data_IF_213200517195
#
_entry.id   IF_213200517195
#
_cell.length_a   1.000
_cell.length_b   1.000
_cell.length_c   1.000
_cell.angle_alpha   90.00
_cell.angle_beta   90.00
_cell.angle_gamma   90.00
#
_symmetry.space_group_name_H-M   'P 1'
#
loop_
_entity.id
_entity.type
_entity.pdbx_description
1 polymer ?
#
# COMPACT_ATOMS: atom_id res chain seq x y z
N UNK A 1 53.38 58.08 -20.65
CA UNK A 1 53.14 57.14 -19.86
C UNK A 1 51.81 56.72 -20.13
N UNK A 2 51.86 55.15 -19.58
CA UNK A 2 50.85 54.33 -19.60
C UNK A 2 49.58 54.68 -18.73
N UNK A 3 48.46 54.53 -19.27
CA UNK A 3 47.20 53.77 -18.51
C UNK A 3 46.24 54.28 -19.59
N UNK A 4 45.44 53.23 -20.28
CA UNK A 4 44.27 52.16 -19.49
C UNK A 4 43.41 52.82 -18.36
N UNK A 5 41.83 52.90 -19.29
CA UNK A 5 40.89 51.72 -19.02
C UNK A 5 39.18 52.46 -19.38
N UNK A 6 38.82 51.85 -20.72
CA UNK A 6 38.10 50.49 -20.69
C UNK A 6 36.32 51.34 -21.20
N UNK A 7 36.26 50.83 -22.24
CA UNK A 7 34.60 51.07 -22.66
C UNK A 7 33.52 50.36 -21.77
N UNK A 8 32.43 50.96 -21.55
CA UNK A 8 30.94 49.96 -21.64
C UNK A 8 29.88 50.60 -22.45
N UNK A 9 29.82 49.31 -23.16
CA UNK A 9 28.66 49.50 -23.73
C UNK A 9 27.61 48.91 -22.88
N UNK A 10 26.35 49.37 -23.01
CA UNK A 10 24.81 49.54 -22.53
C UNK A 10 24.24 48.58 -23.69
N UNK A 11 23.86 47.00 -23.86
CA UNK A 11 23.51 46.63 -24.89
C UNK A 11 22.16 45.73 -24.01
N UNK A 12 20.48 46.42 -24.21
CA UNK A 12 19.32 46.09 -23.61
C UNK A 12 19.04 44.39 -23.79
N UNK A 13 18.59 44.19 -22.92
CA UNK A 13 18.44 42.67 -22.46
C UNK A 13 17.10 41.99 -23.09
N UNK A 14 17.10 40.94 -23.94
CA UNK A 14 16.18 39.70 -24.13
C UNK A 14 16.31 38.51 -23.84
N UNK A 15 16.25 37.90 -22.32
CA UNK A 15 16.16 36.53 -22.95
C UNK A 15 14.81 35.89 -23.10
N UNK A 16 14.71 35.66 -24.18
CA UNK A 16 13.61 34.73 -24.38
C UNK A 16 14.06 32.95 -23.92
N UNK A 17 13.65 32.48 -22.68
CA UNK A 17 14.01 31.93 -21.92
C UNK A 17 12.53 30.69 -22.17
N UNK A 18 12.49 29.90 -23.07
CA UNK A 18 11.58 29.11 -23.75
C UNK A 18 10.82 28.44 -22.21
N UNK A 19 9.99 28.45 -21.74
CA UNK A 19 9.21 27.58 -20.57
C UNK A 19 9.48 26.27 -21.26
N UNK A 20 10.32 25.39 -21.01
CA UNK A 20 10.50 23.76 -20.84
C UNK A 20 9.58 23.45 -19.70
N UNK A 21 8.05 23.50 -20.10
CA UNK A 21 7.23 23.33 -19.44
C UNK A 21 7.56 21.27 -19.14
N UNK A 22 8.46 21.15 -17.97
CA UNK A 22 8.35 19.35 -17.62
C UNK A 22 6.63 18.77 -18.22
N UNK A 23 6.78 18.09 -19.20
CA UNK A 23 6.12 16.89 -19.36
C UNK A 23 5.06 16.64 -17.83
N UNK A 24 4.28 16.61 -17.74
CA UNK A 24 3.03 16.23 -16.63
C UNK A 24 3.22 15.19 -17.05
N UNK A 25 4.06 13.70 -16.86
CA UNK A 25 3.69 12.58 -17.18
C UNK A 25 1.73 12.14 -16.53
N UNK A 26 1.51 12.37 -16.92
CA UNK A 26 -0.14 12.04 -17.06
C UNK A 26 -0.37 10.80 -16.69
N UNK A 27 -0.08 9.49 -16.82
CA UNK A 27 -0.11 8.59 -17.01
C UNK A 27 0.97 7.46 -16.17
N UNK A 28 0.54 7.87 -14.14
CA UNK A 28 1.02 6.82 -13.59
C UNK A 28 -0.31 5.54 -14.08
N UNK A 29 0.10 4.53 -14.75
CA UNK A 29 -0.76 3.55 -14.76
C UNK A 29 -1.68 2.38 -13.80
N UNK A 30 -2.90 2.82 -14.20
CA UNK A 30 -3.83 1.78 -13.59
C UNK A 30 -3.33 0.46 -12.82
N UNK A 31 -3.16 -0.20 -11.43
CA UNK A 31 -4.19 -1.56 -11.24
C UNK A 31 -5.67 -0.65 -11.73
N UNK A 32 -5.77 -1.49 -12.71
CA UNK A 32 -7.82 -1.37 -13.49
C UNK A 32 -8.74 -1.38 -12.32
N UNK A 33 -9.42 -1.14 -11.97
CA UNK A 33 -10.84 -0.92 -11.00
C UNK A 33 -11.35 -2.66 -11.55
N UNK A 34 -11.20 -3.21 -12.96
CA UNK A 34 -11.31 -5.09 -12.86
C UNK A 34 -10.61 -5.66 -12.30
N UNK A 35 -9.40 -5.32 -11.59
CA UNK A 35 -9.00 -6.15 -10.50
C UNK A 35 -9.73 -5.86 -9.12
N UNK A 36 -10.60 -4.98 -8.70
CA UNK A 36 -11.71 -5.34 -7.51
C UNK A 36 -12.31 -6.98 -8.18
N UNK A 37 -12.34 -7.61 -6.64
CA UNK A 37 -12.62 -9.14 -6.54
C UNK A 37 -12.24 -9.96 -5.55
N UNK A 38 -12.76 -11.00 -5.40
CA UNK A 38 -12.24 -11.92 -4.20
C UNK A 38 -11.04 -12.95 -4.86
N UNK A 39 -9.69 -13.06 -3.95
CA UNK A 39 -8.90 -13.77 -4.42
C UNK A 39 -8.79 -15.20 -3.19
N UNK A 40 -8.66 -15.40 -3.58
CA UNK A 40 -7.65 -16.87 -2.48
C UNK A 40 -6.40 -16.95 -2.56
N UNK A 41 -6.00 -16.45 -1.41
CA UNK A 41 -4.25 -16.00 -1.00
C UNK A 41 -3.65 -17.35 -0.53
N UNK A 42 -2.35 -17.44 -0.83
CA UNK A 42 -1.43 -18.52 0.57
C UNK A 42 -0.35 -17.88 0.32
N UNK A 43 -0.18 -17.82 1.63
CA UNK A 43 0.80 -16.80 2.54
C UNK A 43 1.89 -18.12 2.30
N UNK A 44 3.29 -17.63 2.26
CA UNK A 44 4.68 -18.84 2.14
C UNK A 44 4.63 -19.59 3.67
N UNK A 45 4.48 -18.74 4.62
CA UNK A 45 4.06 -19.17 6.23
C UNK A 45 2.98 -20.53 6.15
N UNK A 46 1.80 -20.88 5.13
CA UNK A 46 0.90 -21.69 4.89
C UNK A 46 -0.01 -21.29 5.12
N UNK A 47 -0.11 -19.88 5.69
CA UNK A 47 -1.62 -19.51 5.53
C UNK A 47 -2.79 -19.68 4.63
N UNK A 48 -3.79 -19.38 4.66
CA UNK A 48 -4.83 -19.28 3.28
C UNK A 48 -5.94 -18.54 3.58
N UNK A 49 -6.31 -16.97 2.93
CA UNK A 49 -6.99 -16.22 3.43
C UNK A 49 -7.84 -16.07 1.91
N UNK A 50 -8.74 -15.68 2.29
CA UNK A 50 -10.28 -14.98 1.34
C UNK A 50 -9.86 -13.60 1.74
N UNK A 51 -9.04 -12.89 0.48
CA UNK A 51 -8.82 -11.28 0.34
C UNK A 51 -10.15 -10.56 -0.82
N UNK A 52 -10.84 -9.79 -0.48
CA UNK A 52 -11.93 -8.85 -1.54
C UNK A 52 -11.25 -7.47 -1.48
N UNK A 53 -10.90 -7.24 -2.35
CA UNK A 53 -11.08 -6.21 -2.75
C UNK A 53 -11.63 -5.41 -3.71
N UNK A 54 -12.78 -4.65 -2.96
CA UNK A 54 -13.97 -4.06 -3.58
C UNK A 54 -13.65 -2.57 -4.98
N UNK A 55 -14.32 -2.47 -5.42
CA UNK A 55 -14.13 -1.69 -6.71
C UNK A 55 -14.32 -0.39 -5.79
N UNK A 56 -14.76 0.41 -4.80
CA UNK A 56 -14.85 1.60 -3.39
C UNK A 56 -13.89 1.57 -3.04
N UNK A 57 -12.71 0.61 -3.13
CA UNK A 57 -11.78 0.82 -2.58
C UNK A 57 -11.75 0.10 -0.91
N UNK A 58 -13.01 -0.93 -0.79
CA UNK A 58 -13.10 -1.11 0.51
C UNK A 58 -12.13 -2.98 0.78
N UNK A 59 -11.50 -3.21 1.60
CA UNK A 59 -10.95 -4.58 1.84
C UNK A 59 -11.19 -5.15 3.07
N UNK A 60 -11.56 -6.70 2.71
CA UNK A 60 -11.82 -7.83 3.59
C UNK A 60 -11.30 -8.87 3.40
N UNK A 61 -10.98 -9.48 4.75
CA UNK A 61 -10.52 -10.19 4.86
C UNK A 61 -10.39 -11.56 5.56
N UNK A 62 -10.33 -12.61 5.63
CA UNK A 62 -10.32 -13.61 6.57
C UNK A 62 -9.05 -14.53 6.29
N UNK A 63 -8.59 -15.40 7.60
CA UNK A 63 -7.62 -16.72 7.24
C UNK A 63 -8.06 -17.52 7.92
N UNK A 64 -6.84 -18.96 7.91
CA UNK A 64 -6.77 -19.61 8.24
C UNK A 64 -6.79 -19.93 9.42
N UNK A 65 -5.90 -18.88 10.36
CA UNK A 65 -5.12 -18.89 11.40
C UNK A 65 -6.16 -18.19 12.44
N UNK A 66 -7.26 -17.33 11.89
CA UNK A 66 -8.19 -17.08 13.14
C UNK A 66 -8.07 -17.53 14.26
N UNK A 67 -8.83 -18.88 14.12
CA UNK A 67 -9.06 -19.22 15.02
C UNK A 67 -7.81 -20.14 16.25
N UNK A 68 -6.65 -19.80 15.67
CA UNK A 68 -5.17 -20.05 16.30
C UNK A 68 -5.03 -19.40 17.13
N UNK A 69 -5.14 -17.93 16.70
CA UNK A 69 -4.52 -16.63 16.94
C UNK A 69 -5.65 -15.61 18.10
N UNK A 70 -6.59 -16.26 17.95
CA UNK A 70 -8.06 -15.22 18.48
C UNK A 70 -8.24 -13.87 17.90
N UNK A 71 -8.22 -13.95 16.64
CA UNK A 71 -8.58 -12.59 15.84
C UNK A 71 -9.85 -12.50 14.99
N UNK A 72 -9.95 -11.42 14.84
CA UNK A 72 -11.45 -11.42 14.16
C UNK A 72 -11.59 -11.50 12.70
N UNK A 73 -12.27 -11.21 11.47
CA UNK A 73 -12.38 -11.01 10.18
C UNK A 73 -11.77 -9.47 10.18
N UNK A 74 -10.73 -9.01 9.24
CA UNK A 74 -10.30 -8.22 8.80
C UNK A 74 -10.65 -7.39 8.19
N UNK A 75 -10.95 -6.22 8.05
CA UNK A 75 -11.49 -5.33 7.41
C UNK A 75 -10.62 -3.92 7.17
N UNK A 76 -10.82 -2.91 5.86
CA UNK A 76 -9.84 -1.76 5.77
C UNK A 76 -9.94 -1.47 4.46
N UNK A 77 -8.97 -0.82 4.10
CA UNK A 77 -9.20 -0.08 2.42
C UNK A 77 -8.08 -0.62 1.83
N UNK A 78 -7.82 -0.62 0.51
CA UNK A 78 -6.66 -0.51 0.09
C UNK A 78 -6.92 0.59 -1.62
N UNK A 79 -6.19 1.03 -2.01
CA UNK A 79 -6.26 1.59 -3.29
C UNK A 79 -4.80 1.36 -3.97
N UNK A 80 -4.59 1.52 -5.30
CA UNK A 80 -3.39 1.60 -5.81
C UNK A 80 -2.33 2.26 -5.59
N UNK A 81 -0.85 2.07 -5.90
CA UNK A 81 -0.07 2.28 -5.35
C UNK A 81 1.15 2.39 -6.76
N UNK A 82 1.50 3.09 -7.43
CA UNK A 82 2.05 3.69 -8.67
C UNK A 82 1.47 2.90 -9.54
N UNK A 83 2.58 2.57 -10.72
CA UNK A 83 2.39 2.16 -12.00
C UNK A 83 1.78 0.51 -12.03
N UNK A 84 2.33 -0.24 -11.14
CA UNK A 84 2.21 -1.59 -11.36
C UNK A 84 1.66 -2.33 -10.11
N UNK A 85 1.23 -2.00 -8.75
CA UNK A 85 0.94 -2.24 -7.82
C UNK A 85 -0.14 -1.28 -7.02
N UNK A 86 -0.72 -2.19 -5.82
CA UNK A 86 -1.52 -1.39 -4.73
C UNK A 86 -1.00 -1.82 -3.32
N UNK A 87 -1.65 -0.76 -2.59
CA UNK A 87 -0.97 -1.69 -0.97
C UNK A 87 -3.10 -1.86 -0.55
N UNK A 88 -2.87 -2.04 0.65
CA UNK A 88 -4.02 -2.57 1.04
C UNK A 88 -3.81 -2.46 2.90
N UNK A 89 -4.97 -1.93 3.40
CA UNK A 89 -4.60 -1.57 5.43
C UNK A 89 -5.76 -2.57 5.66
N UNK A 90 -5.81 -3.28 6.57
CA UNK A 90 -6.45 -4.35 6.97
C UNK A 90 -6.60 -4.56 8.85
N UNK A 91 -7.59 -4.64 9.28
CA UNK A 91 -7.59 -4.17 10.75
C UNK A 91 -8.36 -5.32 11.18
N UNK A 92 -8.36 -6.04 12.50
CA UNK A 92 -8.60 -7.27 13.55
C UNK A 92 -8.72 -6.94 14.99
N UNK A 93 -9.67 -7.19 15.31
CA UNK A 93 -9.49 -6.72 16.83
C UNK A 93 -9.06 -8.68 16.99
N UNK A 94 -7.69 -8.28 17.90
CA UNK A 94 -7.58 -9.30 18.77
C UNK A 94 -8.04 -9.48 20.48
N UNK A 95 -8.00 -11.04 20.76
CA UNK A 95 -8.78 -11.07 21.54
C UNK A 95 -8.01 -11.76 22.58
N UNK A 96 -7.87 -11.93 24.00
CA UNK A 96 -7.47 -12.79 24.89
C UNK A 96 -7.89 -14.47 25.12
N UNK A 97 -7.45 -15.56 26.16
CA UNK A 97 -8.45 -17.07 25.81
C UNK A 97 -10.07 -16.55 26.56
N UNK A 98 -10.13 -15.48 27.34
CA UNK A 98 -11.70 -15.15 27.77
C UNK A 98 -12.38 -14.55 27.25
N UNK A 99 -12.15 -14.30 25.64
CA UNK A 99 -12.81 -13.61 24.66
C UNK A 99 -13.00 -11.94 24.66
N UNK A 100 -11.92 -11.36 25.99
CA UNK A 100 -12.27 -10.09 26.09
C UNK A 100 -10.95 -9.20 25.06
N UNK A 101 -11.32 -8.18 24.61
CA UNK A 101 -10.64 -7.37 23.83
C UNK A 101 -9.09 -7.22 23.87
N UNK A 102 -8.14 -7.60 23.95
CA UNK A 102 -6.69 -7.46 24.02
C UNK A 102 -6.24 -5.82 23.15
N UNK A 103 -6.18 -6.22 21.97
CA UNK A 103 -5.56 -4.97 20.82
C UNK A 103 -6.25 -5.24 19.75
N UNK A 104 -5.87 -4.25 18.80
CA UNK A 104 -6.19 -3.82 17.02
C UNK A 104 -5.26 -4.58 16.49
N UNK A 105 -5.13 -5.06 15.73
CA UNK A 105 -4.10 -5.55 15.03
C UNK A 105 -4.54 -5.15 13.58
N UNK A 106 -3.40 -4.55 12.68
CA UNK A 106 -3.60 -3.90 11.80
C UNK A 106 -2.33 -4.48 10.38
N UNK A 107 -2.72 -4.88 9.71
CA UNK A 107 -2.00 -5.48 8.39
C UNK A 107 -1.65 -4.75 7.01
N UNK A 108 -0.37 -4.14 7.12
CA UNK A 108 -0.13 -3.12 5.48
C UNK A 108 0.25 -4.40 4.46
N UNK A 109 -0.67 -4.22 3.62
CA UNK A 109 -0.34 -5.32 2.49
C UNK A 109 0.68 -4.37 0.96
N UNK A 110 1.68 -4.84 0.96
CA UNK A 110 1.99 -4.70 -1.04
C UNK A 110 1.48 -5.35 -1.81
N UNK A 111 0.88 -5.12 -2.96
CA UNK A 111 0.76 -6.28 -4.04
C UNK A 111 0.45 -5.61 -5.46
N UNK A 112 0.72 -6.83 -6.70
CA UNK A 112 1.22 -6.13 -7.94
C UNK A 112 0.09 -7.29 -8.55
N UNK A 113 -0.48 -7.38 -9.62
CA UNK A 113 -0.29 -8.27 -10.58
C UNK A 113 0.59 -8.92 -11.13
N UNK A 114 0.56 -10.11 -11.49
CA UNK A 114 1.63 -11.32 -12.15
C UNK A 114 1.54 -11.36 -13.99
N UNK A 115 2.35 -11.80 -14.28
CA UNK A 115 1.80 -12.10 -15.79
C UNK A 115 0.32 -12.47 -16.52
N UNK A 116 -0.49 -12.99 -15.64
CA UNK A 116 -1.69 -13.66 -15.61
C UNK A 116 -2.50 -11.98 -15.10
N UNK A 117 -2.21 -10.61 -15.27
CA UNK A 117 -3.03 -9.75 -15.06
C UNK A 117 -3.71 -9.74 -13.86
N UNK A 118 -5.22 -9.66 -13.33
CA UNK A 118 -5.72 -9.12 -12.56
C UNK A 118 -6.24 -10.99 -12.02
N UNK A 119 -6.26 -11.60 -12.63
CA UNK A 119 -5.73 -13.42 -12.36
C UNK A 119 -4.63 -14.08 -11.22
N UNK A 120 -4.45 -13.06 -11.35
CA UNK A 120 -3.35 -13.56 -10.71
C UNK A 120 -2.34 -12.24 -9.58
N UNK A 121 -2.04 -12.50 -8.63
CA UNK A 121 -1.55 -11.14 -7.42
C UNK A 121 -0.52 -11.93 -6.94
N UNK A 122 0.47 -10.95 -6.41
CA UNK A 122 1.80 -11.46 -5.69
C UNK A 122 2.20 -9.92 -4.89
N UNK A 123 2.54 -10.66 -4.04
CA UNK A 123 2.96 -9.45 -2.62
C UNK A 123 3.60 -9.98 -1.31
N UNK A 124 3.39 -8.42 -0.64
CA UNK A 124 3.99 -8.93 0.97
C UNK A 124 2.98 -8.50 1.98
N UNK A 125 2.94 -8.70 3.18
CA UNK A 125 2.20 -8.33 4.13
C UNK A 125 3.04 -8.30 5.70
N UNK A 126 3.05 -7.25 6.00
CA UNK A 126 3.32 -7.14 7.84
C UNK A 126 2.12 -6.63 8.81
N UNK A 127 2.37 -7.54 9.82
CA UNK A 127 1.61 -7.53 10.46
C UNK A 127 2.38 -6.72 11.83
N UNK A 128 1.10 -5.76 12.77
CA UNK A 128 1.77 -4.57 13.90
C UNK A 128 0.47 -5.23 14.84
N UNK A 129 0.66 -4.94 16.12
CA UNK A 129 -0.66 -5.13 16.79
C UNK A 129 -0.80 -3.47 17.90
N UNK A 130 -1.81 -2.50 17.73
CA UNK A 130 -1.71 -1.42 18.86
C UNK A 130 -2.06 -1.52 20.12
N UNK A 131 -1.54 -1.55 21.00
CA UNK A 131 -1.73 -1.15 22.41
C UNK A 131 -2.61 -0.36 22.89
N UNK A 132 -3.16 -0.17 24.18
CA UNK A 132 -4.17 0.52 24.79
C UNK A 132 -3.51 1.61 24.77
N UNK A 133 -3.66 3.06 23.83
CA UNK A 133 -3.11 4.46 23.58
C UNK A 133 -3.17 4.59 22.64
N UNK A 134 -2.84 3.50 21.74
CA UNK A 134 -2.29 3.88 20.47
C UNK A 134 -3.41 3.88 18.91
N UNK A 135 -3.19 4.91 18.38
CA UNK A 135 -4.18 4.52 17.09
C UNK A 135 -3.89 4.20 16.04
N UNK A 136 -4.17 2.80 15.62
CA UNK A 136 -4.38 1.78 14.72
C UNK A 136 -4.45 2.83 13.15
N UNK A 137 -5.00 3.60 13.11
CA UNK A 137 -5.48 4.67 11.84
C UNK A 137 -4.94 5.75 11.67
N UNK A 138 -3.81 6.10 12.28
CA UNK A 138 -2.43 6.82 12.89
C UNK A 138 -1.51 6.27 12.93
N UNK A 139 -0.53 5.51 12.05
CA UNK A 139 0.60 5.09 11.73
C UNK A 139 1.87 6.18 12.77
N UNK A 140 1.38 6.58 12.81
CA UNK A 140 2.44 7.89 13.48
C UNK A 140 2.38 7.68 14.70
N UNK A 141 1.50 7.26 15.59
CA UNK A 141 1.33 6.37 16.89
C UNK A 141 1.91 4.81 17.44
N UNK A 142 2.56 4.39 16.15
CA UNK A 142 3.00 3.06 16.17
C UNK A 142 4.22 3.00 16.18
N UNK A 143 4.66 2.39 17.63
CA UNK A 143 5.73 2.37 18.54
C UNK A 143 6.55 1.11 18.28
N UNK A 144 5.85 0.43 17.72
CA UNK A 144 6.53 -1.42 18.18
C UNK A 144 7.12 -1.55 16.43
N UNK A 145 8.11 -2.60 16.90
CA UNK A 145 8.27 -3.17 15.82
C UNK A 145 7.37 -4.39 15.13
N UNK A 146 7.44 -4.93 14.05
CA UNK A 146 6.39 -5.68 12.99
C UNK A 146 6.15 -7.17 13.79
N UNK A 147 5.22 -7.90 14.84
CA UNK A 147 5.47 -9.16 15.14
C UNK A 147 5.07 -10.62 13.43
N UNK A 148 5.26 -9.72 12.63
CA UNK A 148 5.19 -11.08 11.67
C UNK A 148 5.18 -10.01 10.53
N UNK A 149 5.61 -10.77 9.09
CA UNK A 149 5.65 -10.55 7.99
C UNK A 149 5.96 -11.73 6.72
N UNK A 150 5.11 -11.60 6.08
CA UNK A 150 5.35 -12.83 5.00
C UNK A 150 5.03 -11.92 3.92
N UNK A 151 5.46 -13.13 2.55
CA UNK A 151 4.88 -13.04 1.24
C UNK A 151 3.94 -13.86 0.51
N UNK A 152 3.26 -13.83 -0.53
CA UNK A 152 1.66 -14.33 -0.70
C UNK A 152 1.90 -14.37 -2.15
N UNK A 153 0.91 -15.57 -2.24
CA UNK A 153 0.61 -15.06 -4.29
C UNK A 153 -1.00 -15.34 -3.78
N UNK A 154 -1.54 -14.69 -4.59
CA UNK A 154 -3.09 -14.98 -4.81
C UNK A 154 -3.92 -15.27 -6.68
N UNK A 155 -4.83 -16.15 -6.36
CA UNK A 155 -5.66 -15.69 -7.40
C UNK A 155 -6.47 -15.70 -6.86
N UNK A 156 -7.68 -15.03 -8.69
CA UNK A 156 -9.17 -14.57 -8.73
C UNK A 156 -10.05 -15.58 -8.73
N UNK A 157 -11.30 -15.54 -7.43
CA UNK A 157 -12.39 -16.56 -7.44
C UNK A 157 -12.90 -16.46 -8.69
N UNK A 158 -13.71 -17.46 -9.53
CA UNK A 158 -14.03 -17.23 -10.82
C UNK A 158 -15.78 -17.70 -10.41
N UNK A 159 -16.58 -17.25 -10.69
CA UNK A 159 -17.66 -17.45 -10.83
C UNK A 159 -18.41 -18.85 -11.29
#
# INVERSE_FOLDING_TARGET
>A
MRNKIVSALFLAAIPAFLLALPSASLFAGSIPARCAGTYLIQEDGGARDFWTFAADGAFFGTTSTQPLYNFSNQQGTWKKAGSNGAQGVLFAFVYNDDNTLMSTARIDIAFHTTAHGCDQIAGTLVVRTFEAGEDPLDPATDTGEPIASDTFTGRRAQP
#
